data_IF_403592394586
#
_entry.id   IF_403592394586
#
_cell.length_a   1.000
_cell.length_b   1.000
_cell.length_c   1.000
_cell.angle_alpha   90.00
_cell.angle_beta   90.00
_cell.angle_gamma   90.00
#
_symmetry.space_group_name_H-M   'P 1'
#
loop_
_entity.id
_entity.type
_entity.pdbx_description
1 polymer ?
#
# COMPACT_ATOMS: atom_id res chain seq x y z
N UNK A 1 13.98 -31.52 -5.04
CA UNK A 1 13.36 -30.27 -3.97
C UNK A 1 12.15 -30.99 -3.15
N UNK A 2 13.05 -31.44 -1.75
CA UNK A 2 11.91 -31.39 -0.93
C UNK A 2 10.79 -30.63 -0.05
N UNK A 3 9.52 -30.44 -0.82
CA UNK A 3 8.59 -28.91 -0.64
C UNK A 3 8.16 -29.38 0.74
N UNK A 4 7.88 -30.44 1.58
CA UNK A 4 7.18 -30.62 2.82
C UNK A 4 8.79 -30.27 3.88
N UNK A 5 9.89 -30.16 3.52
CA UNK A 5 10.92 -30.04 4.18
C UNK A 5 11.23 -28.06 3.95
N UNK A 6 10.58 -27.41 3.09
CA UNK A 6 11.03 -26.19 2.36
C UNK A 6 9.27 -25.57 3.51
N UNK A 7 8.54 -26.12 3.49
CA UNK A 7 7.25 -25.90 3.74
C UNK A 7 7.30 -25.67 5.19
N UNK A 8 8.08 -26.57 6.08
CA UNK A 8 8.56 -26.98 7.60
C UNK A 8 9.19 -25.67 8.04
N UNK A 9 10.52 -26.06 7.67
CA UNK A 9 11.36 -24.95 7.51
C UNK A 9 10.85 -23.69 7.46
N UNK A 10 9.78 -23.07 6.68
CA UNK A 10 9.28 -21.83 6.41
C UNK A 10 8.73 -21.46 7.49
N UNK A 11 7.76 -22.08 8.21
CA UNK A 11 6.65 -22.30 8.75
C UNK A 11 7.50 -22.34 10.20
N UNK A 12 8.77 -22.61 10.53
CA UNK A 12 9.42 -22.66 11.60
C UNK A 12 10.29 -21.40 11.85
N UNK A 13 10.63 -20.50 10.97
CA UNK A 13 11.23 -19.44 10.20
C UNK A 13 9.98 -18.45 10.67
N UNK A 14 8.88 -18.10 10.36
CA UNK A 14 7.56 -17.37 11.06
C UNK A 14 7.43 -17.54 12.32
N UNK A 15 7.45 -18.87 13.12
CA UNK A 15 7.36 -18.69 14.51
C UNK A 15 8.29 -18.14 15.38
N UNK A 16 9.81 -18.15 14.84
CA UNK A 16 10.65 -18.04 15.39
C UNK A 16 10.63 -16.40 14.93
N UNK A 17 9.88 -15.61 14.05
CA UNK A 17 10.50 -14.32 13.53
C UNK A 17 8.95 -13.85 13.15
N UNK A 18 8.09 -13.77 14.54
CA UNK A 18 6.90 -13.46 14.42
C UNK A 18 6.64 -11.65 14.36
N UNK A 19 7.80 -10.97 14.98
CA UNK A 19 7.87 -9.43 14.83
C UNK A 19 8.13 -9.01 13.35
N UNK A 20 9.03 -9.74 12.42
CA UNK A 20 8.73 -9.71 11.06
C UNK A 20 7.92 -9.63 10.39
N UNK A 21 7.42 -10.57 10.33
CA UNK A 21 6.31 -11.03 10.21
C UNK A 21 5.32 -9.71 10.32
N UNK A 22 4.79 -9.54 11.37
CA UNK A 22 3.58 -8.51 11.82
C UNK A 22 4.42 -7.26 11.25
N UNK A 23 5.76 -6.54 11.08
CA UNK A 23 5.51 -5.47 10.47
C UNK A 23 5.64 -5.25 8.92
N UNK A 24 6.24 -6.56 8.74
CA UNK A 24 6.61 -6.43 6.92
C UNK A 24 5.67 -6.86 5.77
N UNK A 25 4.58 -8.08 7.10
CA UNK A 25 3.89 -8.88 6.17
C UNK A 25 2.31 -8.33 6.69
N UNK A 26 2.23 -7.95 8.27
CA UNK A 26 0.51 -8.06 8.60
C UNK A 26 0.22 -6.01 8.48
N UNK A 27 0.79 -5.55 8.69
CA UNK A 27 0.95 -4.14 8.44
C UNK A 27 0.86 -3.53 7.30
N UNK A 28 1.55 -3.78 6.71
CA UNK A 28 1.20 -2.90 4.95
C UNK A 28 -0.30 -3.98 4.33
N UNK A 29 -0.38 -5.18 4.62
CA UNK A 29 -1.26 -6.18 4.09
C UNK A 29 -2.67 -5.16 5.08
N UNK A 30 -2.46 -4.80 5.50
CA UNK A 30 -3.54 -4.04 6.61
C UNK A 30 -3.93 -2.89 6.13
N UNK A 31 -3.00 -1.98 5.40
CA UNK A 31 -2.99 -0.80 5.20
C UNK A 31 -3.84 -1.00 3.91
N UNK A 32 -3.51 -1.79 2.91
CA UNK A 32 -3.31 -1.82 1.66
C UNK A 32 -5.50 -2.35 1.80
N UNK A 33 -5.31 -3.28 2.50
CA UNK A 33 -7.07 -4.17 2.56
C UNK A 33 -7.65 -2.49 3.28
N UNK A 34 -7.70 -1.59 3.89
CA UNK A 34 -8.35 -0.50 4.72
C UNK A 34 -8.47 0.61 3.70
N UNK A 35 -7.47 0.72 2.75
CA UNK A 35 -7.67 1.47 1.40
C UNK A 35 -8.16 1.08 0.62
N UNK A 36 -8.14 -0.19 0.36
CA UNK A 36 -8.82 -1.15 -0.43
C UNK A 36 -10.45 -1.21 -0.08
N UNK A 37 -10.72 -1.64 1.03
CA UNK A 37 -12.71 -0.88 1.71
C UNK A 37 -12.70 0.35 1.38
N UNK A 38 -11.56 1.26 1.72
CA UNK A 38 -12.68 3.05 1.34
C UNK A 38 -12.37 3.22 -0.12
N UNK A 39 -11.92 2.47 -0.91
CA UNK A 39 -12.44 2.77 -2.25
C UNK A 39 -13.55 2.42 -2.72
N UNK A 40 -13.46 0.85 -2.28
CA UNK A 40 -15.02 -0.13 -2.74
C UNK A 40 -16.07 0.82 -1.98
N UNK A 41 -16.12 1.27 -1.09
CA UNK A 41 -16.87 2.31 0.07
C UNK A 41 -17.29 3.64 -1.14
N UNK A 42 -16.31 4.36 -1.36
CA UNK A 42 -16.38 5.18 -2.29
C UNK A 42 -17.73 5.38 -3.99
N UNK A 43 -16.74 4.18 -4.71
CA UNK A 43 -17.51 3.74 -5.59
C UNK A 43 -18.98 3.47 -4.95
N UNK A 44 -18.96 2.85 -4.13
CA UNK A 44 -20.75 2.28 -3.55
C UNK A 44 -21.65 3.61 -3.93
N UNK A 45 -20.81 5.19 -2.85
CA UNK A 45 -21.46 5.84 -2.43
C UNK A 45 -21.62 6.58 -3.49
N UNK A 46 -20.59 6.63 -4.91
CA UNK A 46 -20.59 7.45 -6.20
C UNK A 46 -21.16 6.66 -7.00
N UNK A 47 -21.53 5.80 -7.37
CA UNK A 47 -22.56 4.95 -7.85
C UNK A 47 -23.72 4.95 -7.99
N UNK A 48 -24.39 4.84 -6.31
CA UNK A 48 -25.46 5.52 -5.87
C UNK A 48 -26.32 6.94 -6.22
N UNK A 49 -25.21 7.70 -6.17
CA UNK A 49 -25.11 8.95 -6.75
C UNK A 49 -25.45 9.15 -7.84
N UNK A 50 -24.62 8.65 -8.98
CA UNK A 50 -24.74 8.88 -10.41
C UNK A 50 -26.18 8.37 -10.94
N UNK A 51 -27.06 7.50 -9.87
CA UNK A 51 -28.21 7.14 -9.98
C UNK A 51 -29.24 7.99 -10.35
N UNK A 52 -28.90 9.43 -9.72
CA UNK A 52 -29.70 10.48 -9.64
C UNK A 52 -29.27 11.48 -10.18
N UNK A 53 -28.38 11.20 -11.63
CA UNK A 53 -27.99 11.89 -12.52
C UNK A 53 -28.88 11.54 -14.04
N UNK A 54 -29.72 11.75 -14.10
CA UNK A 54 -30.59 11.26 -15.04
C UNK A 54 -30.68 12.21 -15.78
N UNK A 55 -29.92 13.36 -15.97
CA UNK A 55 -30.60 14.49 -17.17
C UNK A 55 -28.80 14.12 -18.17
N UNK A 56 -28.62 13.17 -18.79
CA UNK A 56 -27.02 12.76 -19.17
C UNK A 56 -27.27 13.36 -20.75
N UNK A 57 -26.68 14.95 -20.76
CA UNK A 57 -26.58 15.90 -21.99
C UNK A 57 -25.38 16.20 -21.99
N UNK A 58 -24.50 16.05 -20.68
CA UNK A 58 -22.98 16.50 -20.30
C UNK A 58 -22.08 15.22 -19.94
N UNK A 59 -21.10 15.05 -20.58
CA UNK A 59 -20.40 14.66 -20.17
C UNK A 59 -19.64 13.97 -18.79
N UNK A 60 -20.14 12.59 -18.47
CA UNK A 60 -19.99 12.74 -16.79
C UNK A 60 -18.65 12.58 -16.40
N UNK A 61 -17.42 12.86 -16.97
CA UNK A 61 -16.18 13.65 -16.81
C UNK A 61 -16.39 15.17 -15.82
N UNK A 62 -16.81 15.89 -17.21
CA UNK A 62 -16.79 17.38 -16.82
C UNK A 62 -18.19 18.38 -15.65
N UNK A 63 -18.89 17.00 -15.29
CA UNK A 63 -19.71 17.41 -13.97
C UNK A 63 -18.76 16.84 -12.65
N UNK A 64 -18.35 15.81 -13.02
CA UNK A 64 -17.79 15.44 -12.04
C UNK A 64 -16.40 16.43 -11.35
N UNK A 65 -15.88 16.64 -12.74
CA UNK A 65 -14.85 17.97 -12.45
C UNK A 65 -15.26 19.86 -12.19
N UNK A 66 -16.60 19.80 -12.35
CA UNK A 66 -17.28 20.81 -12.36
C UNK A 66 -17.85 21.01 -10.57
N UNK A 67 -18.14 19.95 -10.39
CA UNK A 67 -18.66 19.44 -8.93
C UNK A 67 -17.74 19.77 -8.25
N UNK A 68 -16.16 18.65 -8.62
CA UNK A 68 -15.55 19.14 -7.76
C UNK A 68 -14.79 20.07 -7.49
N UNK A 69 -14.66 20.94 -8.67
CA UNK A 69 -14.03 22.27 -8.52
C UNK A 69 -15.26 23.11 -7.79
N UNK A 70 -16.18 22.82 -8.07
CA UNK A 70 -17.53 23.79 -6.79
C UNK A 70 -17.08 23.40 -5.36
N UNK A 71 -16.85 22.09 -5.03
CA UNK A 71 -16.74 21.84 -4.18
C UNK A 71 -15.25 22.41 -3.15
N UNK A 72 -14.39 22.15 -4.00
CA UNK A 72 -13.11 22.74 -3.61
C UNK A 72 -13.14 24.44 -3.37
N UNK A 73 -13.34 25.33 -3.88
CA UNK A 73 -13.58 26.84 -3.83
C UNK A 73 -14.35 27.04 -3.14
N UNK A 74 -15.73 26.57 -2.50
CA UNK A 74 -16.53 26.72 -1.48
C UNK A 74 -16.32 26.66 -0.14
N UNK A 75 -14.83 24.91 -0.06
CA UNK A 75 -14.62 24.47 1.32
C UNK A 75 -13.26 24.47 0.88
N UNK A 76 -12.74 25.32 0.40
CA UNK A 76 -11.03 25.24 0.14
C UNK A 76 -10.31 24.95 1.59
N UNK A 77 -10.51 25.44 2.68
CA UNK A 77 -10.09 25.85 4.34
C UNK A 77 -10.54 24.29 4.78
N UNK A 78 -11.32 23.31 4.16
CA UNK A 78 -11.34 21.51 4.60
C UNK A 78 -10.61 20.98 3.14
N UNK A 79 -10.67 21.69 2.13
CA UNK A 79 -10.19 20.47 0.84
C UNK A 79 -8.69 20.34 0.64
N UNK A 80 -7.83 21.44 1.23
CA UNK A 80 -6.64 21.63 1.40
C UNK A 80 -6.32 20.57 2.10
N UNK A 81 -6.36 20.91 3.20
CA UNK A 81 -6.02 19.74 4.73
C UNK A 81 -6.21 18.31 3.67
N UNK A 82 -7.40 17.97 3.30
CA UNK A 82 -7.92 17.03 2.60
C UNK A 82 -6.99 16.49 1.72
N UNK A 83 -6.79 17.19 0.67
CA UNK A 83 -5.84 16.94 -0.26
C UNK A 83 -4.64 16.53 0.03
N UNK A 84 -3.85 17.14 1.24
CA UNK A 84 -2.22 17.19 1.20
C UNK A 84 -2.32 15.47 2.29
N UNK A 85 -3.08 15.49 3.20
CA UNK A 85 -3.43 13.92 3.82
C UNK A 85 -3.56 13.01 2.36
N UNK A 86 -4.28 12.95 1.85
CA UNK A 86 -4.80 12.41 0.45
C UNK A 86 -3.27 11.95 0.09
N UNK A 87 -2.91 12.98 -0.35
CA UNK A 87 -1.32 12.78 -0.90
C UNK A 87 -0.26 12.13 -0.35
N UNK A 88 0.23 12.43 1.11
CA UNK A 88 0.50 11.50 1.89
C UNK A 88 0.10 10.19 2.22
N UNK A 89 -1.08 10.05 2.14
CA UNK A 89 -1.53 8.07 2.46
C UNK A 89 -1.47 7.88 0.63
N UNK A 90 -1.57 8.36 -0.65
CA UNK A 90 -1.17 7.80 -1.60
C UNK A 90 0.29 7.30 -1.53
N UNK A 91 1.47 8.79 -1.58
CA UNK A 91 2.78 8.35 -1.49
C UNK A 91 3.31 7.14 -0.62
N UNK A 92 2.62 6.85 0.89
CA UNK A 92 2.63 6.11 1.84
C UNK A 92 2.34 4.68 1.28
N UNK A 93 1.19 4.83 0.62
CA UNK A 93 0.64 3.51 0.11
C UNK A 93 1.43 2.92 -0.97
N UNK A 94 2.11 3.70 -2.22
CA UNK A 94 3.15 3.32 -2.76
C UNK A 94 4.29 2.57 -2.10
N UNK A 95 4.59 3.43 -1.39
CA UNK A 95 6.27 2.95 -1.02
C UNK A 95 5.99 1.78 0.17
N UNK A 96 5.21 1.76 1.40
CA UNK A 96 5.32 1.48 2.35
C UNK A 96 5.65 -0.13 1.85
N UNK A 97 4.94 -1.05 0.86
CA UNK A 97 4.71 -2.26 0.32
C UNK A 97 5.66 -2.91 -0.38
N UNK A 98 6.50 -1.99 -0.73
CA UNK A 98 7.75 -2.23 -1.30
C UNK A 98 8.98 -2.13 -0.62
N UNK A 99 8.78 -1.29 0.63
CA UNK A 99 10.18 -1.15 1.38
C UNK A 99 10.13 -2.43 2.45
N UNK A 100 8.59 -2.81 2.17
CA UNK A 100 8.18 -3.92 3.46
C UNK A 100 9.06 -5.43 2.93
N UNK A 101 8.58 -5.55 1.93
CA UNK A 101 8.74 -6.63 0.87
C UNK A 101 10.64 -6.24 1.14
N UNK A 102 11.29 -5.38 0.59
CA UNK A 102 12.63 -5.20 0.80
C UNK A 102 13.29 -5.69 1.91
N UNK A 103 12.37 -5.14 3.16
CA UNK A 103 13.31 -5.42 4.50
C UNK A 103 12.75 -6.99 4.57
N UNK A 104 12.18 -7.21 4.18
CA UNK A 104 11.76 -9.07 4.45
C UNK A 104 12.64 -9.40 3.93
N UNK A 105 12.92 -9.52 2.41
CA UNK A 105 14.35 -9.89 1.95
C UNK A 105 15.61 -10.22 2.46
N UNK A 106 15.74 -8.91 2.83
CA UNK A 106 17.25 -8.84 4.09
C UNK A 106 16.78 -9.01 5.25
N UNK A 107 15.88 -8.96 5.64
CA UNK A 107 15.80 -9.93 6.81
C UNK A 107 16.37 -11.72 6.78
N UNK A 108 15.07 -11.88 6.47
CA UNK A 108 15.23 -13.61 5.58
C UNK A 108 16.64 -14.03 5.34
N UNK A 109 17.56 -13.46 4.21
CA UNK A 109 18.71 -13.75 3.52
C UNK A 109 19.99 -13.43 4.98
N UNK A 110 19.47 -12.80 6.29
CA UNK A 110 20.53 -12.28 7.02
C UNK A 110 20.50 -13.71 7.61
N UNK A 111 19.01 -14.05 8.23
CA UNK A 111 18.85 -15.00 8.94
C UNK A 111 19.67 -16.44 8.62
N UNK A 112 18.97 -16.30 7.55
CA UNK A 112 20.11 -17.64 7.29
C UNK A 112 21.07 -17.66 6.92
N UNK A 113 22.19 -16.33 6.63
CA UNK A 113 23.20 -16.68 6.89
C UNK A 113 23.90 -16.38 8.36
N UNK A 114 22.84 -16.91 9.34
CA UNK A 114 23.24 -17.17 10.75
C UNK A 114 23.84 -15.40 11.44
N UNK A 115 23.72 -14.32 10.44
CA UNK A 115 23.64 -13.17 10.97
C UNK A 115 22.67 -12.70 11.59
N UNK A 116 22.76 -11.15 13.05
CA UNK A 116 21.81 -10.93 13.69
C UNK A 116 20.59 -10.17 12.74
N UNK A 117 19.19 -10.87 12.83
CA UNK A 117 18.20 -10.28 12.05
C UNK A 117 17.33 -9.82 13.09
N UNK A 118 16.61 -8.72 12.79
CA UNK A 118 15.59 -7.91 13.78
C UNK A 118 14.84 -7.12 13.08
N UNK A 119 13.38 -6.13 13.34
CA UNK A 119 12.81 -5.69 12.78
C UNK A 119 13.97 -3.86 12.44
N UNK A 120 14.19 -3.37 13.54
CA UNK A 120 15.08 -2.78 12.76
C UNK A 120 16.60 -2.43 11.79
N UNK A 121 16.99 -3.66 12.19
CA UNK A 121 18.12 -4.50 11.19
C UNK A 121 17.53 -4.47 9.50
N UNK A 122 16.76 -5.42 9.64
CA UNK A 122 15.62 -5.23 8.37
C UNK A 122 14.95 -4.30 7.82
N UNK A 123 14.71 -3.33 8.64
CA UNK A 123 14.58 -1.79 7.74
C UNK A 123 15.57 -1.03 7.18
N UNK A 124 16.62 -1.23 7.86
CA UNK A 124 18.01 -0.53 7.78
C UNK A 124 18.30 -0.99 6.29
N UNK A 125 18.90 -2.12 6.32
CA UNK A 125 19.13 -2.80 5.33
C UNK A 125 18.31 -2.55 3.77
N UNK A 126 16.67 -2.54 3.99
CA UNK A 126 15.68 -2.59 3.14
C UNK A 126 15.41 -1.46 2.61
N UNK A 127 16.02 -0.48 3.18
CA UNK A 127 15.72 1.06 2.90
C UNK A 127 17.32 0.93 1.54
N UNK A 128 18.03 0.54 2.31
CA UNK A 128 19.64 0.23 1.03
C UNK A 128 19.01 -0.51 -0.62
N UNK A 129 17.93 -1.43 -0.35
CA UNK A 129 17.59 -2.44 -1.04
C UNK A 129 16.46 -1.58 -1.61
N UNK A 130 15.60 -0.41 -1.39
CA UNK A 130 14.54 -0.31 -2.08
C UNK A 130 14.99 0.75 -2.88
N UNK A 131 15.33 1.38 -3.31
CA UNK A 131 15.71 1.98 -4.75
C UNK A 131 15.67 0.81 -6.33
N UNK A 132 16.36 -0.33 -6.07
CA UNK A 132 16.30 -1.23 -6.91
C UNK A 132 15.09 -2.12 -7.24
N UNK A 133 14.51 -2.44 -6.09
CA UNK A 133 13.32 -3.24 -5.81
C UNK A 133 12.23 -2.26 -6.39
N UNK A 134 12.08 -0.82 -6.54
CA UNK A 134 11.33 -0.19 -5.99
C UNK A 134 10.79 0.02 -8.27
N UNK A 135 12.22 0.66 -8.57
CA UNK A 135 12.73 0.35 -9.66
C UNK A 135 11.88 -0.62 -10.99
N UNK A 136 12.80 -2.01 -10.05
CA UNK A 136 12.12 -3.00 -10.66
C UNK A 136 10.52 -3.61 -10.71
N UNK A 137 9.86 -2.57 -9.77
CA UNK A 137 8.36 -3.05 -9.32
C UNK A 137 7.98 -2.09 -10.57
N UNK A 138 8.37 -0.61 -10.59
CA UNK A 138 7.48 0.35 -11.57
C UNK A 138 7.91 -0.79 -12.86
N UNK A 139 8.79 -1.06 -13.17
CA UNK A 139 9.23 -1.53 -14.94
C UNK A 139 8.21 -2.99 -15.03
N UNK A 140 8.05 -4.06 -14.31
CA UNK A 140 7.03 -4.76 -14.34
C UNK A 140 5.87 -4.82 -13.98
N UNK A 141 5.48 -3.54 -13.48
CA UNK A 141 3.87 -3.08 -13.67
C UNK A 141 3.44 -2.18 -15.09
N UNK A 142 4.24 -1.66 -15.72
CA UNK A 142 4.24 -0.96 -17.08
C UNK A 142 4.25 -2.17 -17.74
#
# INVERSE_FOLDING_TARGET
MNYKKLIADSWRFTQENKGLIYWFGFLPSLLSTTIGIGYLSYQFFAFKKSFLFDNAETSLFRDVANYGWGFVSEHATLTIPLVVVGAIVAILWLLIPTLSKAASFQAIARSKNGQKSGVGIGLKYGLMAFLPLFEFHLLVKT
#
